data_IF_444057340215
#
_entry.id   IF_444057340215
#
_cell.length_a   1.000
_cell.length_b   1.000
_cell.length_c   1.000
_cell.angle_alpha   90.00
_cell.angle_beta   90.00
_cell.angle_gamma   90.00
#
_symmetry.space_group_name_H-M   'P 1'
#
loop_
_entity.id
_entity.type
_entity.pdbx_description
1 polymer ?
#
# COMPACT_ATOMS: atom_id res chain seq x y z
N UNK A 1 35.69 -16.49 9.33
CA UNK A 1 34.86 -16.57 9.43
C UNK A 1 33.36 -16.07 9.54
N UNK A 2 32.19 -15.83 8.96
CA UNK A 2 31.18 -14.82 9.29
C UNK A 2 30.70 -15.52 10.73
N UNK A 3 30.37 -14.76 11.16
CA UNK A 3 29.53 -15.59 12.56
C UNK A 3 27.93 -15.89 11.99
N UNK A 4 27.50 -17.03 12.14
CA UNK A 4 26.01 -17.30 12.10
C UNK A 4 25.03 -16.73 13.26
N UNK A 5 24.32 -15.75 12.88
CA UNK A 5 23.28 -15.32 14.59
C UNK A 5 21.92 -16.70 13.93
N UNK A 6 21.99 -16.83 15.11
CA UNK A 6 20.54 -17.97 14.98
C UNK A 6 19.27 -17.06 16.09
N UNK A 7 18.55 -17.06 15.46
CA UNK A 7 17.23 -16.26 15.55
C UNK A 7 15.86 -17.34 15.82
N UNK A 8 14.88 -17.11 17.00
CA UNK A 8 13.87 -17.66 17.05
C UNK A 8 12.79 -17.26 15.58
N UNK A 9 13.42 -16.32 15.54
CA UNK A 9 11.98 -15.63 13.97
C UNK A 9 12.62 -14.54 13.28
N UNK A 10 12.69 -14.75 12.48
CA UNK A 10 13.46 -13.79 11.56
C UNK A 10 12.77 -12.72 10.46
N UNK A 11 12.47 -11.76 10.25
CA UNK A 11 11.65 -10.85 10.02
C UNK A 11 12.26 -10.05 8.95
N UNK A 12 11.75 -10.24 7.49
CA UNK A 12 12.47 -9.36 6.51
C UNK A 12 11.32 -8.04 6.35
N UNK A 13 12.11 -6.65 6.21
CA UNK A 13 10.98 -5.68 6.36
C UNK A 13 10.93 -4.95 7.87
N UNK A 14 11.15 -3.81 7.87
CA UNK A 14 10.54 -3.12 8.86
C UNK A 14 9.75 -1.50 8.74
N UNK A 15 8.91 -2.45 7.67
CA UNK A 15 7.37 -1.56 7.60
C UNK A 15 6.44 -1.97 8.92
N UNK A 16 5.02 -1.55 8.62
CA UNK A 16 4.07 -1.63 9.44
C UNK A 16 3.68 -3.12 9.91
N UNK A 17 4.00 -4.21 8.89
CA UNK A 17 3.70 -5.43 8.74
C UNK A 17 4.79 -5.97 9.70
N UNK A 18 6.42 -5.64 9.60
CA UNK A 18 7.44 -6.59 10.47
C UNK A 18 7.66 -5.57 11.72
N UNK A 19 7.26 -4.73 11.52
CA UNK A 19 7.51 -4.02 13.14
C UNK A 19 6.69 -4.69 14.70
N UNK A 20 5.29 -4.57 13.47
CA UNK A 20 4.00 -5.02 13.94
C UNK A 20 3.64 -6.35 14.58
N UNK A 21 4.74 -6.80 14.02
CA UNK A 21 4.84 -8.25 13.70
C UNK A 21 5.62 -8.59 15.37
N UNK A 22 7.13 -7.81 14.90
CA UNK A 22 7.73 -8.14 16.15
C UNK A 22 7.01 -7.86 17.55
N UNK A 23 6.24 -7.04 17.84
CA UNK A 23 5.88 -6.06 18.86
C UNK A 23 4.79 -7.07 19.29
N UNK A 24 4.00 -7.34 18.26
CA UNK A 24 3.18 -8.91 19.00
C UNK A 24 3.82 -10.17 18.88
N UNK A 25 4.72 -10.79 18.50
CA UNK A 25 5.60 -11.67 19.28
C UNK A 25 6.57 -11.52 20.48
N UNK A 26 6.89 -10.14 20.45
CA UNK A 26 7.31 -10.10 22.33
C UNK A 26 6.02 -10.45 23.26
N UNK A 27 4.98 -9.79 23.01
CA UNK A 27 3.96 -9.91 23.87
C UNK A 27 3.34 -11.33 23.62
N UNK A 28 3.61 -12.26 23.28
CA UNK A 28 3.42 -13.39 22.98
C UNK A 28 4.58 -14.08 23.38
N UNK A 29 5.56 -13.87 24.12
CA UNK A 29 6.96 -14.41 24.86
C UNK A 29 8.38 -14.58 23.79
N UNK A 30 7.69 -14.50 22.49
CA UNK A 30 9.11 -14.94 21.64
C UNK A 30 10.34 -13.34 22.21
N UNK A 31 11.59 -14.38 22.41
CA UNK A 31 12.65 -13.20 22.94
C UNK A 31 14.17 -12.68 21.90
N UNK A 32 13.98 -13.88 21.32
CA UNK A 32 14.91 -13.63 20.18
C UNK A 32 14.25 -13.80 19.12
N UNK A 33 14.29 -12.25 18.49
CA UNK A 33 13.45 -11.81 17.33
C UNK A 33 14.40 -10.74 16.75
N UNK A 34 14.72 -11.10 14.97
CA UNK A 34 15.65 -10.37 14.42
C UNK A 34 14.81 -9.83 13.46
N UNK A 35 15.36 -8.37 13.13
CA UNK A 35 14.73 -7.69 12.25
C UNK A 35 15.59 -6.84 10.75
N UNK A 36 15.04 -7.57 9.68
CA UNK A 36 16.12 -7.21 8.87
C UNK A 36 15.34 -5.86 7.48
N UNK A 37 15.70 -4.52 7.94
CA UNK A 37 15.55 -3.53 7.26
C UNK A 37 16.98 -2.51 6.68
N UNK A 38 16.56 -2.16 5.83
CA UNK A 38 17.71 -0.74 5.47
C UNK A 38 17.63 0.68 5.93
N UNK A 39 16.23 0.87 5.93
CA UNK A 39 15.35 1.91 6.03
C UNK A 39 15.33 2.48 7.75
N UNK A 40 15.94 4.03 7.53
CA UNK A 40 15.70 4.66 9.13
C UNK A 40 15.02 5.21 8.87
N UNK A 41 14.17 5.73 8.00
CA UNK A 41 12.67 6.52 8.12
C UNK A 41 11.75 5.75 8.31
N UNK A 42 10.64 5.46 9.09
CA UNK A 42 9.21 4.70 8.89
C UNK A 42 8.12 5.78 8.49
N UNK A 43 7.97 5.55 7.28
CA UNK A 43 6.68 6.03 6.75
C UNK A 43 5.43 5.66 6.77
N UNK A 44 4.40 6.46 7.48
CA UNK A 44 3.03 6.45 7.56
C UNK A 44 2.45 6.21 6.34
N UNK A 45 2.67 5.61 5.10
CA UNK A 45 1.84 5.77 3.91
C UNK A 45 0.31 6.25 3.69
N UNK A 46 -0.57 5.88 4.42
CA UNK A 46 -1.83 6.56 4.17
C UNK A 46 -1.89 8.06 4.14
N UNK A 47 -1.01 9.06 4.44
CA UNK A 47 -1.15 9.95 4.99
C UNK A 47 -0.32 10.93 3.59
N UNK A 48 0.08 9.64 2.73
CA UNK A 48 0.89 10.86 1.74
C UNK A 48 0.35 11.29 0.51
N UNK A 49 -0.98 10.64 0.84
CA UNK A 49 -1.77 11.68 -0.37
C UNK A 49 -2.62 12.64 0.48
N UNK A 50 -2.78 12.84 1.73
CA UNK A 50 -3.08 14.16 1.97
C UNK A 50 -1.87 15.05 2.06
N UNK A 51 -0.44 14.79 2.07
CA UNK A 51 0.57 15.62 2.01
C UNK A 51 0.82 16.05 0.30
N UNK A 52 0.63 15.02 -0.25
CA UNK A 52 1.02 15.44 -1.84
C UNK A 52 -0.76 16.53 -2.23
N UNK A 53 -1.57 16.85 -1.75
CA UNK A 53 -2.81 17.64 -1.94
C UNK A 53 -2.41 18.82 -0.87
N UNK A 54 -1.92 18.96 0.25
CA UNK A 54 -1.69 20.25 1.15
C UNK A 54 -2.86 20.07 2.25
N UNK A 55 -3.19 18.87 2.62
CA UNK A 55 -4.71 18.63 3.33
C UNK A 55 -3.19 18.48 5.06
N UNK A 56 -1.69 17.61 4.59
CA UNK A 56 -0.92 17.45 5.87
C UNK A 56 0.68 17.94 5.94
N UNK A 57 1.00 17.90 6.68
CA UNK A 57 2.53 18.58 6.67
C UNK A 57 3.44 17.24 6.48
N UNK A 58 4.32 17.09 5.52
CA UNK A 58 5.35 16.09 5.63
C UNK A 58 5.88 15.81 6.26
N UNK A 59 5.50 16.71 7.92
CA UNK A 59 6.66 16.11 8.84
C UNK A 59 5.71 15.23 10.10
N UNK A 60 4.04 14.74 9.36
CA UNK A 60 3.04 14.55 10.67
C UNK A 60 3.60 12.56 9.55
N UNK A 61 4.37 12.36 8.20
CA UNK A 61 4.57 11.31 7.27
C UNK A 61 5.35 10.15 7.77
N UNK A 62 6.31 10.72 8.58
CA UNK A 62 7.73 10.14 8.78
C UNK A 62 7.92 10.29 10.45
N UNK A 63 8.71 9.20 10.85
CA UNK A 63 9.29 9.13 11.81
C UNK A 63 10.25 8.17 11.93
N UNK A 64 11.49 8.75 12.85
CA UNK A 64 12.67 7.74 12.91
C UNK A 64 12.27 6.57 13.13
N UNK A 65 12.97 5.26 12.41
CA UNK A 65 12.58 3.83 12.73
C UNK A 65 12.54 3.49 13.98
N UNK A 66 13.79 4.07 14.55
CA UNK A 66 15.04 3.29 15.81
C UNK A 66 13.88 3.27 16.82
N UNK A 67 13.17 4.48 17.16
CA UNK A 67 12.11 4.56 18.55
C UNK A 67 10.98 3.34 18.61
N UNK A 68 10.90 2.79 16.97
CA UNK A 68 9.58 1.82 16.73
C UNK A 68 9.85 1.06 17.02
N UNK A 69 10.92 0.23 16.25
CA UNK A 69 11.64 -1.15 16.49
C UNK A 69 11.67 -1.42 18.20
N UNK A 70 10.82 -2.50 18.30
CA UNK A 70 10.35 -2.89 20.00
C UNK A 70 11.70 -3.12 20.75
N UNK A 71 11.94 -2.76 21.69
CA UNK A 71 13.47 -2.87 22.33
C UNK A 71 13.68 -4.46 22.70
N UNK A 72 14.77 -4.75 22.40
CA UNK A 72 14.98 -6.47 22.47
C UNK A 72 15.35 -6.79 21.64
N UNK A 73 14.65 -6.74 20.29
CA UNK A 73 14.82 -6.94 18.49
C UNK A 73 15.61 -6.46 17.91
N UNK A 74 16.41 -7.51 17.39
CA UNK A 74 17.70 -7.36 16.92
C UNK A 74 17.57 -6.89 15.64
N UNK A 75 17.90 -5.34 15.41
CA UNK A 75 17.62 -4.88 13.79
C UNK A 75 19.29 -4.67 13.02
N UNK A 76 19.15 -5.50 12.46
CA UNK A 76 19.96 -5.27 11.40
C UNK A 76 19.83 -4.08 10.14
N UNK A 77 20.79 -3.32 9.84
CA UNK A 77 20.12 -2.41 9.09
C UNK A 77 20.66 -2.53 7.82
N UNK A 78 20.39 -3.63 7.41
CA UNK A 78 20.73 -3.68 5.49
C UNK A 78 19.83 -4.80 5.21
N UNK A 79 20.35 -4.82 3.54
CA UNK A 79 19.15 -5.55 2.99
C UNK A 79 19.20 -6.98 2.84
N UNK A 80 17.99 -7.49 3.30
CA UNK A 80 17.91 -9.29 2.48
C UNK A 80 18.40 -9.40 1.25
N UNK A 81 19.32 -10.09 0.40
CA UNK A 81 19.79 -10.33 -0.78
C UNK A 81 19.90 -11.68 -1.45
N UNK A 82 19.45 -12.51 -0.27
CA UNK A 82 19.16 -14.32 -0.41
C UNK A 82 18.41 -14.88 0.59
N UNK A 83 17.37 -15.37 0.25
CA UNK A 83 16.84 -16.25 1.61
C UNK A 83 17.02 -17.58 0.79
N UNK A 84 17.71 -18.90 1.69
CA UNK A 84 17.12 -20.68 1.52
C UNK A 84 16.25 -20.40 2.49
N UNK A 85 15.11 -21.35 1.87
CA UNK A 85 14.07 -21.44 2.82
C UNK A 85 14.10 -22.70 3.53
N UNK A 86 14.92 -23.24 2.74
CA UNK A 86 15.00 -24.84 3.41
C UNK A 86 15.76 -25.11 4.49
N UNK A 87 16.95 -24.08 4.63
CA UNK A 87 18.08 -24.20 5.51
C UNK A 87 17.23 -22.71 7.05
N UNK A 88 16.67 -22.10 6.00
CA UNK A 88 16.16 -21.14 6.43
C UNK A 88 16.79 -19.74 7.05
N UNK A 89 17.98 -19.57 5.99
CA UNK A 89 19.26 -18.30 6.14
C UNK A 89 19.33 -17.59 5.42
N UNK A 90 19.06 -16.13 6.02
CA UNK A 90 19.09 -15.29 5.23
C UNK A 90 20.23 -14.29 5.02
N UNK A 91 20.80 -14.30 4.38
CA UNK A 91 22.08 -13.30 3.73
C UNK A 91 21.82 -12.16 3.50
N UNK A 92 22.62 -11.53 4.21
CA UNK A 92 22.61 -9.24 3.58
C UNK A 92 23.13 -8.85 3.15
N UNK A 93 23.09 -7.92 2.46
CA UNK A 93 23.97 -7.00 1.72
C UNK A 93 25.45 -6.85 2.60
N UNK A 94 25.38 -6.41 3.38
CA UNK A 94 26.48 -6.35 4.26
C UNK A 94 27.63 -7.95 4.66
N UNK A 95 27.10 -8.98 3.73
CA UNK A 95 27.75 -10.31 4.17
C UNK A 95 27.04 -11.05 5.55
N UNK A 96 26.13 -10.39 6.17
CA UNK A 96 25.94 -10.87 7.47
C UNK A 96 24.93 -12.13 6.86
N UNK A 97 25.28 -13.11 7.75
CA UNK A 97 24.08 -14.16 7.93
C UNK A 97 23.68 -14.84 9.11
N UNK A 98 21.95 -14.93 8.81
CA UNK A 98 21.04 -15.25 9.53
C UNK A 98 20.44 -16.21 9.88
N UNK A 99 20.04 -16.95 10.44
CA UNK A 99 19.56 -18.63 10.50
C UNK A 99 18.34 -18.27 11.80
N UNK A 100 16.92 -18.52 10.94
CA UNK A 100 15.62 -18.49 11.93
C UNK A 100 15.24 -19.96 12.05
N UNK A 101 14.25 -19.60 13.26
CA UNK A 101 13.27 -21.35 13.29
C UNK A 101 12.14 -21.19 12.00
N UNK A 102 11.60 -19.64 12.32
CA UNK A 102 10.80 -19.36 11.51
C UNK A 102 11.09 -17.77 10.52
N UNK A 103 10.90 -17.76 9.66
CA UNK A 103 10.96 -16.33 8.45
C UNK A 103 9.94 -15.67 7.96
N UNK A 104 9.49 -14.28 8.37
CA UNK A 104 8.34 -13.32 8.23
C UNK A 104 8.78 -12.76 6.89
N UNK A 105 8.26 -12.70 5.83
CA UNK A 105 7.91 -11.34 4.86
C UNK A 105 7.58 -10.57 5.09
N UNK A 106 8.02 -9.68 5.40
CA UNK A 106 6.78 -8.07 5.20
C UNK A 106 7.52 -7.10 4.10
N UNK A 107 8.09 -7.32 3.31
CA UNK A 107 9.34 -6.04 2.86
C UNK A 107 8.27 -5.39 2.07
N UNK A 108 7.24 -5.47 1.48
CA UNK A 108 6.06 -4.70 1.19
C UNK A 108 6.50 -4.76 -0.46
N UNK A 109 6.13 -3.95 -1.17
CA UNK A 109 6.52 -3.43 -2.72
C UNK A 109 6.74 -1.85 -2.83
N UNK A 110 6.99 -1.76 -3.91
CA UNK A 110 7.81 -0.47 -4.29
C UNK A 110 7.16 0.13 -5.62
N UNK A 111 7.35 1.25 -6.21
CA UNK A 111 6.98 1.96 -7.39
C UNK A 111 8.44 1.57 -8.04
N UNK A 112 7.59 1.24 -9.01
CA UNK A 112 8.35 0.52 -10.29
C UNK A 112 8.04 1.45 -11.68
N UNK A 113 8.36 2.85 -11.77
CA UNK A 113 7.98 3.22 -13.22
C UNK A 113 8.80 3.09 -14.42
N UNK A 114 9.66 2.16 -14.57
CA UNK A 114 10.19 1.50 -15.44
C UNK A 114 8.86 0.75 -16.17
N UNK A 115 8.29 0.34 -15.52
CA UNK A 115 6.91 -0.62 -16.17
C UNK A 115 5.66 0.38 -16.62
N UNK A 116 6.35 1.78 -16.99
CA UNK A 116 5.48 2.67 -17.74
C UNK A 116 6.63 3.70 -18.50
N UNK A 117 6.70 3.18 -19.51
CA UNK A 117 7.04 4.16 -20.30
C UNK A 117 7.34 5.48 -20.86
N UNK A 118 8.18 5.84 -19.94
CA UNK A 118 8.15 7.88 -20.17
C UNK A 118 8.05 8.42 -18.17
N UNK A 119 7.33 7.50 -17.66
CA UNK A 119 6.84 7.94 -16.34
C UNK A 119 7.53 8.48 -15.65
N UNK A 120 8.70 8.12 -15.55
CA UNK A 120 10.20 8.28 -14.45
C UNK A 120 10.60 9.66 -14.66
N UNK A 121 10.75 9.96 -16.52
CA UNK A 121 11.12 11.20 -16.94
C UNK A 121 10.13 11.95 -16.09
N UNK A 122 9.01 12.04 -16.64
CA UNK A 122 7.75 12.71 -16.57
C UNK A 122 7.72 13.41 -15.31
N UNK A 123 7.50 12.46 -13.88
CA UNK A 123 7.78 12.65 -12.73
C UNK A 123 9.02 13.58 -12.40
N UNK A 124 10.07 12.70 -12.69
CA UNK A 124 11.24 13.89 -12.46
C UNK A 124 11.46 15.30 -12.87
N UNK A 125 10.64 15.60 -14.21
CA UNK A 125 10.57 16.81 -15.08
C UNK A 125 9.44 17.45 -14.67
N UNK A 126 8.80 17.04 -13.99
CA UNK A 126 7.07 17.80 -13.07
C UNK A 126 6.32 18.10 -14.10
N UNK A 127 6.34 17.35 -15.18
CA UNK A 127 5.71 17.20 -16.61
C UNK A 127 4.35 16.24 -16.14
N UNK A 128 4.34 15.59 -15.62
CA UNK A 128 3.34 14.33 -14.36
C UNK A 128 3.62 14.67 -13.01
N UNK A 129 2.68 14.19 -12.35
CA UNK A 129 3.04 14.45 -10.90
C UNK A 129 2.13 12.83 -10.34
N UNK A 130 2.46 12.65 -8.67
CA UNK A 130 2.00 11.54 -8.48
C UNK A 130 2.02 11.65 -6.32
N UNK A 131 0.77 11.67 -6.21
CA UNK A 131 0.79 11.10 -4.77
C UNK A 131 1.65 10.12 -4.22
N UNK A 132 2.16 9.29 -5.02
CA UNK A 132 2.71 8.20 -4.62
C UNK A 132 4.01 7.97 -4.39
N UNK A 133 5.09 9.04 -5.32
CA UNK A 133 6.34 9.25 -5.22
C UNK A 133 6.28 10.73 -4.23
N UNK A 134 7.04 9.28 -3.08
CA UNK A 134 7.14 10.46 -1.68
C UNK A 134 8.04 11.68 -1.97
N UNK A 135 8.83 11.21 -2.30
CA UNK A 135 10.17 12.38 -3.20
C UNK A 135 9.65 12.97 -3.36
N UNK A 136 8.56 13.20 -4.33
CA UNK A 136 7.76 14.51 -5.11
C UNK A 136 6.71 15.18 -4.58
N UNK A 137 6.40 14.29 -3.07
CA UNK A 137 5.35 15.20 -2.84
C UNK A 137 4.71 16.82 -2.60
N UNK A 138 5.66 17.49 -2.16
CA UNK A 138 5.70 18.64 -2.27
C UNK A 138 5.69 19.42 -3.83
N UNK A 139 6.50 18.40 -4.77
CA UNK A 139 6.11 19.05 -6.67
C UNK A 139 4.42 19.23 -6.55
N UNK A 140 4.04 17.87 -6.41
CA UNK A 140 2.58 17.11 -6.46
C UNK A 140 1.74 17.94 -5.46
N UNK A 141 2.01 18.70 -4.67
CA UNK A 141 1.22 19.77 -4.10
C UNK A 141 1.18 21.25 -4.71
N UNK A 142 2.61 21.56 -5.26
CA UNK A 142 2.66 23.13 -5.89
C UNK A 142 1.61 22.70 -7.10
N UNK A 143 2.05 21.78 -7.80
CA UNK A 143 1.23 21.60 -9.19
C UNK A 143 -0.61 21.69 -9.03
N UNK A 144 -0.76 20.78 -8.34
CA UNK A 144 -2.37 21.20 -7.79
C UNK A 144 -2.71 22.63 -7.27
N UNK A 145 -1.78 22.33 -6.74
CA UNK A 145 -2.12 23.86 -6.29
C UNK A 145 -2.41 24.83 -6.97
N UNK A 146 -0.90 25.31 -8.08
CA UNK A 146 -0.93 26.51 -8.53
C UNK A 146 -1.83 25.89 -10.18
N UNK A 147 -2.83 24.97 -10.22
CA UNK A 147 -3.38 24.02 -11.76
C UNK A 147 -4.69 25.82 -11.80
N UNK A 148 -4.94 26.25 -13.03
CA UNK A 148 -5.57 27.34 -12.94
C UNK A 148 -6.73 26.79 -14.30
N UNK A 149 -6.66 25.42 -14.38
CA UNK A 149 -7.99 25.09 -15.33
C UNK A 149 -7.22 24.40 -16.69
N UNK A 150 -8.00 24.05 -17.29
CA UNK A 150 -7.74 22.99 -18.96
C UNK A 150 -8.18 21.52 -18.15
N UNK A 151 -7.29 20.75 -18.86
CA UNK A 151 -7.63 18.73 -18.76
C UNK A 151 -6.61 18.48 -18.08
N UNK A 152 -7.31 17.92 -17.00
CA UNK A 152 -6.68 17.56 -15.95
C UNK A 152 -6.52 15.64 -15.92
N UNK A 153 -5.83 14.77 -15.85
CA UNK A 153 -5.76 13.61 -16.19
C UNK A 153 -5.58 12.98 -14.98
N UNK A 154 -6.64 11.86 -14.12
CA UNK A 154 -6.31 11.18 -12.79
C UNK A 154 -6.24 9.77 -13.74
N UNK A 155 -4.61 8.91 -13.35
CA UNK A 155 -4.91 7.53 -13.95
C UNK A 155 -4.40 6.52 -12.39
N UNK A 156 -5.30 5.68 -12.52
CA UNK A 156 -5.08 4.44 -11.73
C UNK A 156 -4.96 3.23 -12.71
N UNK A 157 -4.03 2.77 -12.41
CA UNK A 157 -3.56 1.55 -12.15
C UNK A 157 -4.10 0.59 -11.68
N UNK A 158 -4.59 -0.56 -12.14
CA UNK A 158 -5.47 -1.99 -11.64
C UNK A 158 -4.14 -2.56 -10.73
N UNK A 159 -4.32 -3.57 -10.73
CA UNK A 159 -3.02 -4.50 -9.69
C UNK A 159 -2.12 -4.90 -10.34
N UNK A 160 -0.86 -5.25 -9.23
CA UNK A 160 -1.48 -4.76 -7.95
C UNK A 160 -0.69 -3.89 -7.70
N UNK A 161 -1.34 -3.02 -6.19
CA UNK A 161 -1.46 -1.79 -6.44
C UNK A 161 -1.60 -1.99 -4.53
N UNK A 162 -0.79 -0.97 -3.91
CA UNK A 162 -1.40 -1.25 -2.27
C UNK A 162 -2.26 0.26 -2.05
N UNK A 163 -3.52 -0.79 -1.66
CA UNK A 163 -4.84 -0.09 -1.37
C UNK A 163 -5.01 1.04 -2.60
N UNK A 164 -5.84 0.09 -3.63
CA UNK A 164 -6.30 0.52 -5.17
C UNK A 164 -6.90 1.65 -4.90
N UNK A 165 -8.17 1.55 -3.76
CA UNK A 165 -9.12 2.37 -3.54
C UNK A 165 -8.55 3.97 -3.18
N UNK A 166 -7.23 4.15 -2.16
CA UNK A 166 -6.56 5.23 -1.79
C UNK A 166 -5.74 6.10 -3.84
N UNK A 167 -6.18 5.25 -4.42
CA UNK A 167 -5.41 6.17 -5.64
C UNK A 167 -6.66 6.82 -6.34
N UNK A 168 -7.84 6.97 -6.00
CA UNK A 168 -8.69 8.20 -6.10
C UNK A 168 -8.87 8.95 -5.18
N UNK A 169 -8.32 8.74 -4.15
CA UNK A 169 -8.25 10.29 -3.38
C UNK A 169 -7.49 11.55 -4.00
N UNK A 170 -6.68 11.69 -4.35
CA UNK A 170 -5.73 12.59 -5.52
C UNK A 170 -6.86 13.51 -5.68
N UNK A 171 -7.46 12.69 -6.99
CA UNK A 171 -8.27 13.26 -8.08
C UNK A 171 -9.83 14.16 -6.54
N UNK A 172 -10.26 13.48 -5.73
CA UNK A 172 -11.46 13.75 -5.40
C UNK A 172 -10.86 15.13 -4.22
N UNK A 173 -9.80 14.98 -3.99
CA UNK A 173 -9.30 15.99 -2.99
C UNK A 173 -8.97 17.58 -3.88
N UNK A 174 -8.14 17.05 -5.47
CA UNK A 174 -7.95 18.11 -6.14
C UNK A 174 -9.09 19.25 -6.79
N UNK A 175 -10.43 18.25 -6.79
CA UNK A 175 -11.14 18.58 -7.49
C UNK A 175 -11.85 19.51 -6.86
N UNK A 176 -12.44 19.40 -5.04
CA UNK A 176 -12.41 19.89 -3.97
C UNK A 176 -11.91 21.27 -3.77
N UNK A 177 -10.45 21.60 -3.72
CA UNK A 177 -10.08 22.61 -3.79
C UNK A 177 -10.00 23.26 -5.23
N UNK A 178 -9.92 22.72 -6.29
CA UNK A 178 -10.32 23.73 -7.37
C UNK A 178 -12.03 24.33 -7.25
N UNK A 179 -12.59 23.52 -7.24
CA UNK A 179 -14.12 24.04 -6.77
C UNK A 179 -14.41 24.82 -5.74
N UNK A 180 -13.12 25.21 -4.46
CA UNK A 180 -13.08 26.33 -3.57
C UNK A 180 -12.41 27.16 -4.43
N UNK A 181 -11.71 27.47 -5.34
CA UNK A 181 -11.11 28.68 -5.89
C UNK A 181 -11.39 28.88 -7.17
N UNK A 182 -12.92 28.42 -7.62
CA UNK A 182 -13.63 28.31 -8.95
C UNK A 182 -12.81 28.06 -10.27
N UNK A 183 -11.91 27.24 -9.60
CA UNK A 183 -10.87 26.63 -11.15
C UNK A 183 -11.68 25.54 -11.64
N UNK A 184 -12.44 24.50 -10.99
CA UNK A 184 -13.04 23.50 -11.69
C UNK A 184 -14.31 23.79 -12.80
N UNK A 185 -14.84 24.82 -12.53
CA UNK A 185 -15.81 25.13 -13.91
C UNK A 185 -15.30 25.76 -14.96
N UNK A 186 -13.56 25.27 -15.22
CA UNK A 186 -13.09 25.93 -16.22
C UNK A 186 -11.93 24.11 -16.34
N UNK A 187 -12.03 23.32 -15.84
CA UNK A 187 -11.83 22.14 -16.25
C UNK A 187 -11.85 20.90 -16.12
N UNK A 188 -11.44 20.25 -17.17
CA UNK A 188 -11.98 19.26 -17.69
C UNK A 188 -11.33 18.18 -17.04
N UNK A 189 -11.99 17.19 -16.06
CA UNK A 189 -11.15 16.59 -15.20
C UNK A 189 -11.65 14.80 -16.02
N UNK A 190 -10.79 14.34 -15.95
CA UNK A 190 -10.72 12.33 -16.67
C UNK A 190 -9.92 11.72 -15.64
N UNK A 191 -10.89 10.87 -15.84
CA UNK A 191 -10.32 9.47 -14.62
C UNK A 191 -10.24 8.45 -15.94
N UNK A 192 -8.94 8.10 -16.02
CA UNK A 192 -8.27 7.08 -16.84
C UNK A 192 -8.30 5.98 -15.57
N UNK A 193 -8.88 4.75 -15.57
CA UNK A 193 -9.00 3.47 -14.84
C UNK A 193 -8.71 2.35 -15.61
N UNK A 194 -7.96 1.66 -15.74
CA UNK A 194 -7.39 -0.22 -16.35
C UNK A 194 -8.42 -0.74 -16.10
N UNK A 195 -8.59 -0.97 -15.26
CA UNK A 195 -9.93 -1.72 -14.49
C UNK A 195 -11.25 -1.67 -15.24
N UNK A 196 -12.40 -3.06 -15.77
CA UNK A 196 -13.83 -2.64 -16.25
C UNK A 196 -14.72 -1.85 -15.43
N UNK A 197 -14.16 -1.64 -14.30
CA UNK A 197 -15.41 -0.89 -13.06
C UNK A 197 -14.11 -0.84 -12.36
N UNK A 198 -14.83 0.45 -11.44
CA UNK A 198 -14.31 0.91 -10.14
C UNK A 198 -13.82 0.27 -9.07
N UNK A 199 -14.79 -0.43 -9.13
CA UNK A 199 -14.82 -1.07 -7.83
C UNK A 199 -15.35 -2.48 -7.69
N UNK A 200 -14.86 -3.57 -6.89
CA UNK A 200 -15.34 -4.79 -7.15
C UNK A 200 -16.78 -5.13 -6.14
N UNK A 201 -16.75 -4.50 -5.36
CA UNK A 201 -18.04 -4.39 -4.14
C UNK A 201 -19.09 -3.39 -4.61
N UNK A 202 -19.77 -3.73 -5.15
CA UNK A 202 -20.82 -2.70 -5.87
C UNK A 202 -21.32 -1.50 -5.12
N UNK A 203 -21.53 -1.71 -3.51
CA UNK A 203 -21.86 -0.57 -2.85
C UNK A 203 -20.80 0.87 -2.78
N UNK A 204 -19.77 0.17 -2.76
CA UNK A 204 -18.67 1.03 -2.74
C UNK A 204 -18.40 1.87 -4.24
N UNK A 205 -18.45 0.96 -5.16
CA UNK A 205 -18.55 1.49 -6.74
C UNK A 205 -19.85 2.29 -7.03
N UNK A 206 -20.56 2.18 -6.12
CA UNK A 206 -21.92 3.46 -6.41
C UNK A 206 -21.87 4.21 -5.87
N UNK A 207 -21.52 4.50 -4.82
CA UNK A 207 -20.39 5.80 -4.20
C UNK A 207 -19.35 5.97 -4.87
N UNK A 208 -18.55 5.43 -5.35
CA UNK A 208 -17.41 6.71 -6.35
C UNK A 208 -18.21 6.75 -7.42
N UNK A 209 -18.68 5.72 -8.31
CA UNK A 209 -19.84 6.89 -9.31
C UNK A 209 -20.80 8.08 -9.15
N UNK A 210 -21.45 8.09 -7.71
CA UNK A 210 -21.91 8.80 -7.56
C UNK A 210 -21.33 10.28 -6.76
N UNK A 211 -20.03 10.41 -6.64
CA UNK A 211 -19.06 11.23 -5.96
C UNK A 211 -17.98 11.83 -7.08
N UNK A 212 -17.93 11.08 -8.70
CA UNK A 212 -17.53 11.49 -9.60
C UNK A 212 -18.65 12.42 -10.84
N UNK A 213 -19.69 11.62 -10.77
CA UNK A 213 -20.87 12.08 -11.19
C UNK A 213 -21.02 13.84 -10.98
N UNK A 214 -21.20 13.41 -9.45
CA UNK A 214 -21.81 15.04 -8.46
C UNK A 214 -19.98 16.09 -9.15
N UNK A 215 -19.16 15.44 -9.37
CA UNK A 215 -18.07 16.78 -9.80
C UNK A 215 -17.47 16.27 -11.25
N UNK A 216 -18.86 16.14 -11.97
CA UNK A 216 -18.54 16.33 -13.85
C UNK A 216 -17.39 15.58 -14.41
N UNK A 217 -16.58 14.27 -13.63
CA UNK A 217 -15.88 13.97 -14.30
C UNK A 217 -16.11 13.13 -15.16
N UNK A 218 -15.15 12.94 -16.39
CA UNK A 218 -15.25 11.90 -17.31
C UNK A 218 -14.40 10.67 -16.85
N UNK A 219 -15.20 9.64 -17.10
CA UNK A 219 -14.90 8.08 -16.68
C UNK A 219 -14.04 7.34 -18.00
N UNK A 220 -13.04 7.03 -17.68
CA UNK A 220 -12.40 5.83 -18.57
C UNK A 220 -12.34 4.59 -18.44
N UNK A 221 -12.97 3.61 -18.19
CA UNK A 221 -13.23 2.32 -17.86
C UNK A 221 -12.40 1.08 -18.83
N UNK A 222 -11.49 0.56 -18.71
CA UNK A 222 -10.72 -0.54 -19.56
C UNK A 222 -9.64 -0.11 -20.25
N UNK A 223 -9.47 1.44 -19.69
CA UNK A 223 -8.68 1.92 -20.21
C UNK A 223 -7.11 2.62 -19.24
N UNK A 224 -5.76 2.11 -20.47
CA UNK A 224 -4.72 1.69 -19.69
C UNK A 224 -3.60 3.31 -20.57
N UNK A 225 -2.84 3.51 -19.76
CA UNK A 225 -1.30 4.27 -19.92
C UNK A 225 -0.82 3.89 -20.01
N UNK A 226 -0.25 3.84 -21.38
CA UNK A 226 1.05 2.88 -21.93
C UNK A 226 2.21 3.79 -22.44
N UNK A 227 1.96 4.57 -21.79
CA UNK A 227 3.65 6.42 -22.11
C UNK A 227 2.91 7.63 -21.53
N UNK A 228 3.99 7.77 -21.29
CA UNK A 228 4.10 8.97 -21.13
C UNK A 228 5.55 10.09 -21.79
N UNK A 229 4.95 11.54 -22.29
CA UNK A 229 6.05 12.13 -23.12
C UNK A 229 5.76 13.60 -22.78
N UNK A 230 6.12 14.11 -22.26
CA UNK A 230 6.15 15.71 -21.37
C UNK A 230 4.52 15.57 -21.17
N UNK A 231 3.60 16.44 -21.36
CA UNK A 231 2.47 16.24 -21.34
C UNK A 231 1.36 15.73 -21.81
N UNK A 232 2.24 14.76 -22.90
CA UNK A 232 0.94 14.10 -23.85
C UNK A 232 0.94 12.13 -23.18
N UNK A 233 -0.34 11.80 -23.15
CA UNK A 233 -0.47 10.34 -22.46
C UNK A 233 -0.64 9.66 -23.60
N UNK A 234 0.01 8.71 -23.64
CA UNK A 234 -0.51 7.30 -25.00
C UNK A 234 -1.32 6.41 -23.93
N UNK A 235 -2.74 6.20 -24.46
CA UNK A 235 -4.03 5.67 -24.11
C UNK A 235 -4.12 4.65 -25.00
N UNK A 236 -4.33 3.13 -24.30
CA UNK A 236 -5.23 1.91 -24.88
C UNK A 236 -6.41 1.13 -23.96
N UNK A 237 -7.05 1.80 -25.38
CA UNK A 237 -8.75 1.27 -24.34
C UNK A 237 -9.19 0.93 -25.21
N UNK A 238 -11.06 0.29 -24.90
CA UNK A 238 -11.87 -0.70 -25.75
C UNK A 238 -12.31 0.27 -27.20
N UNK A 239 -12.48 1.50 -27.61
CA UNK A 239 -12.08 2.41 -28.44
C UNK A 239 -10.76 2.49 -29.29
N UNK A 240 -9.51 2.02 -28.58
CA UNK A 240 -8.78 1.72 -30.08
C UNK A 240 -7.45 2.62 -28.86
N UNK A 241 -6.41 2.91 -29.73
CA UNK A 241 -5.31 3.61 -28.85
C UNK A 241 -5.34 5.39 -29.65
N UNK A 242 -5.04 6.05 -28.12
CA UNK A 242 -5.09 7.73 -28.68
C UNK A 242 -4.05 8.29 -28.17
N UNK A 243 -3.24 9.00 -28.49
CA UNK A 243 -2.54 10.59 -27.82
C UNK A 243 -3.32 11.41 -27.46
N UNK A 244 -3.15 11.96 -26.47
CA UNK A 244 -3.98 13.42 -25.88
C UNK A 244 -2.95 14.20 -24.56
N UNK A 245 -2.85 15.17 -25.03
CA UNK A 245 -2.33 16.28 -23.67
C UNK A 245 -3.29 16.61 -22.82
N UNK A 246 -2.79 16.82 -21.95
CA UNK A 246 -3.08 17.10 -20.31
C UNK A 246 -2.31 17.93 -19.78
N UNK A 247 -2.80 19.37 -19.36
CA UNK A 247 -2.09 20.50 -18.09
C UNK A 247 -1.64 19.91 -16.76
N UNK A 248 -2.74 19.16 -16.37
CA UNK A 248 -2.01 18.42 -15.14
C UNK A 248 -2.12 17.02 -15.51
N UNK A 249 -1.18 16.26 -15.03
CA UNK A 249 -1.52 14.29 -15.19
C UNK A 249 -0.76 14.08 -13.99
N UNK A 250 -1.89 13.02 -13.31
CA UNK A 250 -1.45 12.34 -11.62
C UNK A 250 -1.67 10.86 -12.39
N UNK A 251 -0.20 10.61 -12.05
CA UNK A 251 0.05 9.29 -12.19
C UNK A 251 -0.20 7.79 -10.85
N UNK A 252 -0.99 7.08 -11.57
CA UNK A 252 -1.16 6.18 -10.29
C UNK A 252 -0.14 5.17 -10.84
N UNK A 253 0.90 4.68 -9.94
CA UNK A 253 2.43 3.77 -10.18
C UNK A 253 2.12 2.31 -10.54
N UNK A 254 2.96 1.54 -11.29
CA UNK A 254 2.95 0.29 -11.00
C UNK A 254 3.88 -0.04 -10.25
N UNK A 255 3.53 -1.28 -9.57
CA UNK A 255 4.08 -1.77 -8.28
C UNK A 255 5.22 -3.30 -8.68
N UNK A 256 6.20 -3.53 -7.86
CA UNK A 256 7.08 -4.79 -8.03
C UNK A 256 7.79 -5.21 -6.43
N UNK A 257 7.19 -6.43 -6.16
CA UNK A 257 7.53 -6.88 -4.79
C UNK A 257 9.10 -6.52 -4.73
N UNK A 258 9.73 -6.96 -3.69
CA UNK A 258 10.94 -7.02 -2.96
C UNK A 258 11.96 -8.27 -4.17
N UNK A 259 12.89 -8.20 -5.15
CA UNK A 259 13.45 -8.90 -5.71
C UNK A 259 13.67 -9.66 -5.42
N UNK A 260 14.55 -9.97 -3.80
CA UNK A 260 14.63 -11.03 -2.89
C UNK A 260 14.19 -12.02 -2.84
N UNK A 261 12.32 -12.05 -3.17
CA UNK A 261 11.34 -12.59 -3.02
C UNK A 261 11.40 -13.90 -4.39
N UNK A 262 11.51 -13.46 -5.50
CA UNK A 262 12.04 -14.23 -6.75
C UNK A 262 13.33 -14.78 -6.78
N UNK A 263 14.17 -13.98 -6.67
CA UNK A 263 15.15 -14.29 -6.54
C UNK A 263 15.48 -15.76 -5.50
N UNK A 264 14.93 -15.70 -4.82
CA UNK A 264 15.05 -16.78 -3.99
C UNK A 264 13.67 -18.22 -4.10
N UNK A 265 13.35 -18.25 -5.28
CA UNK A 265 12.20 -19.08 -5.43
C UNK A 265 11.16 -19.08 -4.40
N UNK A 266 10.89 -17.81 -3.81
CA UNK A 266 9.64 -17.74 -2.61
C UNK A 266 8.28 -17.25 -3.18
N UNK A 267 8.53 -16.81 -4.76
CA UNK A 267 7.28 -16.07 -5.17
C UNK A 267 6.33 -17.42 -5.77
N UNK A 268 4.88 -16.52 -5.86
CA UNK A 268 3.59 -17.52 -6.53
C UNK A 268 4.10 -17.58 -8.05
N UNK A 269 4.13 -18.64 -8.96
CA UNK A 269 3.87 -18.54 -10.08
C UNK A 269 2.95 -17.64 -10.94
N UNK A 270 3.13 -16.78 -12.05
CA UNK A 270 2.40 -15.73 -12.86
C UNK A 270 2.04 -14.62 -11.76
N UNK A 271 2.49 -14.37 -10.47
CA UNK A 271 2.19 -13.27 -9.51
C UNK A 271 2.93 -11.84 -10.23
N UNK A 272 4.52 -12.13 -10.68
CA UNK A 272 5.25 -11.36 -11.05
C UNK A 272 6.18 -10.71 -9.89
N UNK A 273 6.40 -11.77 -9.12
CA UNK A 273 7.47 -11.73 -8.19
C UNK A 273 6.86 -11.85 -6.71
N UNK A 274 5.51 -11.55 -6.14
CA UNK A 274 5.04 -11.74 -4.94
C UNK A 274 5.69 -13.20 -4.36
N UNK A 275 5.48 -13.07 -2.91
CA UNK A 275 5.74 -13.97 -1.95
C UNK A 275 4.67 -15.14 -2.65
N UNK A 276 4.86 -16.33 -2.22
CA UNK A 276 3.89 -17.19 -2.28
C UNK A 276 3.03 -17.77 -1.04
N UNK A 277 1.32 -17.29 -0.84
CA UNK A 277 1.23 -17.56 0.66
C UNK A 277 -0.25 -18.61 0.35
N UNK A 278 -0.29 -19.36 1.18
CA UNK A 278 -1.84 -20.27 1.02
C UNK A 278 -2.54 -18.82 1.81
N UNK A 279 -3.05 -17.96 1.59
CA UNK A 279 -3.76 -16.76 1.37
C UNK A 279 -5.14 -16.91 2.47
N UNK A 280 -5.26 -17.85 3.03
CA UNK A 280 -5.59 -18.44 4.59
C UNK A 280 -5.06 -18.46 6.04
N UNK A 281 -3.99 -19.02 5.85
CA UNK A 281 -3.33 -19.30 6.98
C UNK A 281 -1.67 -18.56 6.66
N UNK A 282 -1.81 -17.61 5.28
CA UNK A 282 -0.35 -16.69 5.47
C UNK A 282 0.96 -17.57 5.52
N UNK A 283 0.97 -18.79 5.24
CA UNK A 283 1.97 -19.84 5.54
C UNK A 283 2.36 -19.98 3.76
N UNK A 284 3.86 -20.25 3.60
CA UNK A 284 3.97 -20.19 2.04
C UNK A 284 4.08 -22.19 1.91
N UNK A 285 3.29 -21.94 0.86
CA UNK A 285 2.70 -23.66 0.62
C UNK A 285 3.77 -24.67 0.32
N UNK A 286 5.19 -24.26 0.11
CA UNK A 286 5.94 -25.37 -0.15
C UNK A 286 6.93 -25.50 1.55
N UNK A 287 7.03 -24.08 1.77
CA UNK A 287 7.87 -23.92 2.98
C UNK A 287 7.55 -23.39 4.78
N UNK A 288 7.34 -24.86 5.33
CA UNK A 288 6.39 -24.72 6.40
C UNK A 288 6.55 -23.33 7.83
N UNK A 289 7.76 -23.06 7.31
CA UNK A 289 8.53 -22.42 8.08
C UNK A 289 8.62 -21.25 7.48
N UNK A 290 8.43 -20.26 6.62
CA UNK A 290 8.06 -19.39 5.94
C UNK A 290 6.97 -18.76 6.18
N UNK A 291 6.48 -17.59 6.28
CA UNK A 291 5.61 -16.71 6.19
C UNK A 291 5.36 -15.46 5.48
N UNK A 292 4.48 -14.94 5.05
CA UNK A 292 4.46 -13.67 4.50
C UNK A 292 2.82 -13.08 4.68
N UNK A 293 3.27 -11.26 4.26
CA UNK A 293 1.86 -10.58 4.87
C UNK A 293 2.00 -9.43 3.98
N UNK A 294 1.09 -8.51 4.12
CA UNK A 294 1.44 -7.23 3.53
C UNK A 294 1.43 -7.41 2.16
N UNK A 295 2.11 -5.84 1.61
CA UNK A 295 1.65 -5.52 0.00
C UNK A 295 3.16 -6.63 -0.59
N UNK A 296 3.78 -7.03 -0.16
CA UNK A 296 4.61 -8.11 -0.40
C UNK A 296 4.27 -9.79 -0.97
N UNK A 297 3.35 -10.03 -0.44
CA UNK A 297 2.66 -11.49 -0.60
C UNK A 297 1.23 -10.93 -1.31
N UNK A 298 1.16 -12.60 -2.43
CA UNK A 298 0.51 -11.91 -3.21
C UNK A 298 -1.27 -12.83 -2.52
N UNK A 299 -1.59 -11.74 -2.04
CA UNK A 299 -3.06 -11.73 -1.26
C UNK A 299 -4.07 -10.85 -1.69
N UNK A 300 -3.75 -10.69 -3.14
CA UNK A 300 -5.06 -10.05 -4.32
C UNK A 300 -5.48 -8.34 -3.36
N UNK A 301 -6.58 -8.14 -3.05
CA UNK A 301 -7.48 -6.81 -3.05
C UNK A 301 -6.82 -6.77 -1.46
N UNK A 302 -6.58 -7.51 -0.77
CA UNK A 302 -5.87 -7.44 1.05
C UNK A 302 -4.46 -6.77 1.01
N UNK A 303 -3.94 -6.13 0.48
CA UNK A 303 -2.80 -5.44 0.44
C UNK A 303 -3.38 -3.78 1.07
N UNK A 304 -3.60 -3.53 1.99
CA UNK A 304 -4.44 -2.15 2.97
C UNK A 304 -3.54 -2.53 4.34
N UNK A 305 -3.82 -1.35 4.93
CA UNK A 305 -3.09 -0.91 6.12
C UNK A 305 -3.67 -2.24 7.15
N UNK A 306 -5.00 -1.59 6.84
CA UNK A 306 -6.30 -1.97 7.67
C UNK A 306 -6.58 -3.73 7.76
N UNK A 307 -6.32 -4.01 6.18
CA UNK A 307 -5.82 -5.87 6.32
C UNK A 307 -4.63 -6.60 7.00
N UNK A 308 -3.61 -5.42 6.61
CA UNK A 308 -2.27 -5.74 7.81
C UNK A 308 -2.21 -5.99 8.76
N UNK A 309 -3.01 -5.02 9.63
CA UNK A 309 -3.56 -5.64 10.83
C UNK A 309 -3.96 -6.71 11.39
N UNK A 310 -4.90 -7.38 10.56
CA UNK A 310 -5.42 -8.74 10.77
C UNK A 310 -4.51 -9.44 10.76
N UNK A 311 -3.88 -9.60 9.38
CA UNK A 311 -2.84 -10.21 9.18
C UNK A 311 -1.56 -10.70 9.98
N UNK A 312 -0.89 -9.70 10.62
CA UNK A 312 -0.31 -9.66 12.22
C UNK A 312 -0.81 -10.04 12.57
N UNK A 313 -1.75 -10.39 13.57
CA UNK A 313 -2.34 -10.86 14.63
C UNK A 313 -2.51 -12.55 14.00
N UNK A 314 -2.80 -12.58 13.03
CA UNK A 314 -3.02 -14.65 12.25
C UNK A 314 -1.66 -15.06 12.13
N UNK A 315 -0.73 -14.12 11.47
CA UNK A 315 0.58 -15.12 11.48
C UNK A 315 0.96 -15.46 12.05
N UNK A 316 1.39 -14.43 13.36
CA UNK A 316 2.01 -14.35 14.68
C UNK A 316 1.16 -15.74 15.55
N UNK A 317 0.07 -15.60 15.51
CA UNK A 317 -0.45 -17.05 16.15
C UNK A 317 -0.12 -18.14 15.22
N UNK A 318 -0.35 -18.42 14.00
CA UNK A 318 -0.24 -19.72 13.15
C UNK A 318 1.33 -19.77 13.45
N UNK A 319 2.74 -19.08 13.48
CA UNK A 319 4.21 -18.77 14.25
C UNK A 319 3.87 -20.07 15.53
N UNK A 320 3.07 -19.59 16.41
CA UNK A 320 3.07 -20.60 17.45
C UNK A 320 2.61 -22.28 17.96
N UNK A 321 1.30 -21.40 16.71
CA UNK A 321 0.63 -22.97 16.43
C UNK A 321 1.10 -24.19 15.86
N UNK A 322 1.67 -23.61 14.48
CA UNK A 322 2.89 -24.48 13.91
C UNK A 322 3.64 -24.91 14.39
N UNK A 323 4.27 -24.11 15.75
CA UNK A 323 5.42 -24.95 16.52
C UNK A 323 5.01 -25.85 17.68
N UNK A 324 3.66 -25.60 17.87
CA UNK A 324 3.14 -26.36 18.83
C UNK A 324 1.99 -27.99 17.92
N UNK A 325 2.33 -27.63 16.67
CA UNK A 325 1.37 -28.92 15.98
C UNK A 325 0.43 -28.83 16.25
N UNK A 326 -0.53 -27.57 16.58
CA UNK A 326 -2.28 -27.14 16.66
C UNK A 326 -2.29 -26.67 15.15
N UNK A 327 -3.71 -26.89 14.95
CA UNK A 327 -4.50 -26.53 13.57
C UNK A 327 -3.92 -25.06 13.59
N UNK A 328 -4.17 -24.05 12.36
CA UNK A 328 -3.75 -22.63 11.90
C UNK A 328 -5.11 -21.89 11.85
N UNK A 329 -5.07 -20.94 12.31
CA UNK A 329 -5.77 -19.69 12.22
C UNK A 329 -6.32 -19.19 10.65
N UNK A 330 -7.74 -18.87 10.47
CA UNK A 330 -7.84 -18.73 9.25
C UNK A 330 -7.80 -16.73 9.34
N UNK A 331 -7.36 -16.56 7.98
CA UNK A 331 -7.88 -15.13 7.71
C UNK A 331 -8.99 -15.00 6.26
N UNK A 332 -10.03 -14.93 6.78
CA UNK A 332 -11.32 -14.58 5.94
C UNK A 332 -10.94 -13.62 4.90
N UNK A 333 -9.95 -12.61 4.39
CA UNK A 333 -9.48 -11.75 3.62
C UNK A 333 -9.81 -10.40 4.23
N UNK A 334 -10.43 -10.42 5.31
CA UNK A 334 -10.73 -8.67 5.58
C UNK A 334 -9.97 -7.48 4.78
N UNK A 335 -10.26 -6.79 4.70
CA UNK A 335 -9.77 -5.12 3.95
C UNK A 335 -10.76 -4.25 4.28
N UNK A 336 -9.93 -2.59 3.72
CA UNK A 336 -10.55 -1.58 3.90
C UNK A 336 -10.36 -0.92 2.70
N UNK A 337 -11.46 -0.18 2.19
CA UNK A 337 -11.66 0.82 1.04
C UNK A 337 -11.64 2.46 1.55
N UNK A 338 -10.73 3.34 2.24
CA UNK A 338 -10.80 4.42 2.61
C UNK A 338 -10.54 5.92 1.62
N UNK A 339 -11.54 5.81 1.23
CA UNK A 339 -11.70 6.64 0.06
C UNK A 339 -11.71 8.50 0.50
N UNK A 340 -10.92 8.99 0.46
CA UNK A 340 -11.67 10.67 0.60
C UNK A 340 -12.32 11.29 -0.99
N UNK A 341 -13.13 11.77 -0.31
CA UNK A 341 -13.66 12.15 -1.43
C UNK A 341 -14.24 13.83 -1.61
N UNK A 342 -13.97 14.38 -0.90
CA UNK A 342 -12.95 15.85 -0.66
C UNK A 342 -12.11 16.01 0.62
N UNK A 343 -11.33 17.29 0.47
CA UNK A 343 -10.66 17.94 1.53
C UNK A 343 -11.09 17.50 2.78
N UNK A 344 -12.49 16.62 3.16
CA UNK A 344 -12.87 17.15 4.23
C UNK A 344 -14.25 16.20 4.59
N UNK A 345 -14.77 14.71 3.87
CA UNK A 345 -15.13 14.02 3.85
C UNK A 345 -14.29 12.66 3.11
N UNK A 346 -14.77 11.27 4.08
CA UNK A 346 -14.09 10.13 3.04
C UNK A 346 -15.75 9.05 3.23
N UNK A 347 -15.17 8.38 2.26
CA UNK A 347 -16.15 6.77 2.34
C UNK A 347 -15.27 5.81 2.80
N UNK A 348 -15.94 4.98 3.54
CA UNK A 348 -15.30 4.23 4.46
C UNK A 348 -16.05 2.23 4.38
N UNK A 349 -15.18 2.19 3.07
CA UNK A 349 -15.36 0.35 3.19
C UNK A 349 -14.89 -0.55 3.73
N UNK A 350 -15.39 -1.44 4.22
CA UNK A 350 -14.54 -2.44 4.63
C UNK A 350 -15.35 -4.10 4.13
N UNK A 351 -14.77 -4.97 3.72
CA UNK A 351 -15.32 -6.03 3.30
C UNK A 351 -14.13 -7.55 3.41
N UNK A 352 -14.86 -8.63 3.01
CA UNK A 352 -14.10 -9.82 2.81
C UNK A 352 -13.57 -10.02 1.59
N UNK A 353 -13.23 -11.53 1.30
CA UNK A 353 -12.31 -11.96 -0.02
C UNK A 353 -13.62 -12.13 -0.37
N UNK A 354 -14.96 -12.79 -0.07
CA UNK A 354 -16.20 -12.83 -0.99
C UNK A 354 -16.46 -11.68 -1.60
N UNK A 355 -16.13 -10.13 -1.11
CA UNK A 355 -16.70 -9.43 -1.28
C UNK A 355 -18.02 -8.50 -0.59
N UNK A 356 -18.12 -9.77 0.45
CA UNK A 356 -19.56 -9.00 1.45
C UNK A 356 -18.68 -7.93 2.46
N UNK A 357 -19.67 -7.08 2.51
CA UNK A 357 -19.44 -5.54 3.24
C UNK A 357 -19.19 -5.94 4.48
N UNK A 358 -18.50 -5.69 5.21
CA UNK A 358 -17.97 -5.80 6.97
C UNK A 358 -18.36 -4.64 7.82
N UNK A 359 -18.65 -4.49 8.95
CA UNK A 359 -18.75 -3.41 9.70
C UNK A 359 -18.91 -4.18 11.32
N UNK A 360 -16.99 -3.02 11.36
CA UNK A 360 -16.60 -3.36 12.54
C UNK A 360 -17.46 -2.33 13.54
N UNK A 361 -17.74 -1.27 13.12
CA UNK A 361 -18.61 -0.24 14.28
C UNK A 361 -20.06 0.01 13.41
N UNK A 362 -20.77 0.28 14.46
CA UNK A 362 -22.07 0.38 14.93
C UNK A 362 -22.80 1.35 14.16
N UNK A 363 -22.17 1.42 12.87
CA UNK A 363 -22.95 2.93 12.74
C UNK A 363 -23.57 2.65 10.96
N UNK A 364 -24.38 3.04 10.50
CA UNK A 364 -25.47 2.77 9.68
C UNK A 364 -25.25 2.91 8.14
N UNK A 365 -24.54 3.79 7.79
CA UNK A 365 -23.78 3.65 6.52
C UNK A 365 -22.36 4.21 6.71
N UNK A 366 -21.46 2.96 6.93
CA UNK A 366 -19.89 3.67 6.52
C UNK A 366 -19.50 4.05 4.99
N UNK A 367 -19.99 3.51 4.31
CA UNK A 367 -19.60 3.37 2.67
C UNK A 367 -20.05 4.92 2.27
N UNK A 368 -21.25 5.45 2.97
CA UNK A 368 -21.50 6.78 1.91
C UNK A 368 -20.52 7.94 2.79
N UNK A 369 -20.20 8.79 2.13
CA UNK A 369 -19.24 10.19 2.11
C UNK A 369 -19.59 10.87 3.46
N UNK A 370 -18.76 10.62 4.22
CA UNK A 370 -18.81 11.67 5.38
C UNK A 370 -17.76 12.13 5.94
N UNK A 371 -18.17 13.08 7.06
CA UNK A 371 -16.97 13.83 7.80
C UNK A 371 -16.17 13.89 8.95
N UNK A 372 -16.73 12.75 9.55
CA UNK A 372 -16.83 11.86 11.06
C UNK A 372 -16.06 10.81 9.90
N UNK A 373 -15.70 10.08 8.66
CA UNK A 373 -14.70 9.25 8.68
C UNK A 373 -13.28 9.78 7.96
N UNK A 374 -13.44 10.98 7.51
CA UNK A 374 -12.45 12.24 7.02
C UNK A 374 -11.81 12.35 8.52
N UNK A 375 -12.53 12.75 9.68
CA UNK A 375 -11.51 12.69 11.40
C UNK A 375 -11.01 11.79 11.62
N UNK A 376 -11.83 10.93 11.61
CA UNK A 376 -10.96 9.53 11.98
C UNK A 376 -9.30 8.84 11.29
N UNK A 377 -9.93 9.16 9.72
CA UNK A 377 -8.81 8.93 8.88
C UNK A 377 -7.72 9.67 8.65
N UNK A 378 -7.95 10.82 8.63
CA UNK A 378 -6.82 12.03 8.84
C UNK A 378 -5.87 12.16 10.33
N UNK A 379 -6.75 12.02 11.52
CA UNK A 379 -6.10 12.35 12.47
C UNK A 379 -6.22 11.44 13.78
N UNK A 380 -7.60 10.27 13.59
CA UNK A 380 -7.23 8.90 14.53
C UNK A 380 -6.95 8.01 14.34
N UNK A 381 -6.93 7.38 12.78
CA UNK A 381 -6.07 6.70 12.43
C UNK A 381 -4.72 6.69 12.96
N UNK A 382 -3.83 7.97 12.31
CA UNK A 382 -2.57 8.17 12.49
C UNK A 382 -1.85 7.84 14.03
N UNK A 383 -2.68 8.52 15.09
CA UNK A 383 -2.43 7.99 16.81
C UNK A 383 -2.82 6.37 16.89
N UNK A 384 -3.54 5.94 16.31
CA UNK A 384 -3.73 4.74 16.49
C UNK A 384 -2.30 3.47 15.90
N UNK A 385 -1.98 4.35 14.47
CA UNK A 385 -0.86 3.32 14.01
C UNK A 385 0.48 3.44 14.92
N UNK A 386 0.62 4.85 15.17
CA UNK A 386 2.21 5.08 16.11
C UNK A 386 1.97 4.62 17.53
N UNK A 387 1.08 4.19 17.86
CA UNK A 387 0.96 4.41 19.89
C UNK A 387 0.35 2.71 19.54
N UNK A 388 -0.22 2.36 18.99
CA UNK A 388 -1.36 0.90 19.04
C UNK A 388 -0.76 -0.27 18.07
N UNK A 389 -0.98 0.47 16.93
CA UNK A 389 -0.94 -0.69 15.84
C UNK A 389 1.02 -0.95 16.42
N UNK A 390 1.91 -0.32 15.71
CA UNK A 390 3.39 -0.31 15.86
C UNK A 390 4.18 -1.17 16.98
N UNK A 391 3.07 -1.20 18.19
CA UNK A 391 3.21 -1.48 19.73
C UNK A 391 2.79 -2.73 19.76
N UNK A 392 2.39 -3.87 18.59
CA UNK A 392 1.55 -4.92 19.09
C UNK A 392 0.20 -4.89 19.66
N UNK A 393 -0.50 -3.83 20.21
CA UNK A 393 -1.43 -3.73 20.72
C UNK A 393 -3.20 -3.39 20.60
N UNK A 394 -2.53 -3.90 18.81
CA UNK A 394 -4.34 -4.15 18.41
C UNK A 394 -3.91 -5.11 17.00
#
# INVERSE_FOLDING_TARGET
MASEHRHDVLIIGGGNGGISAAAHLQRRGCRDIALVDPVEQHVYKPLQHYVGTGIASPRELSRPQAPLVPAGVAWHRTAAVEIDPVQRIVRCADGTRLRAADILLAPGMQVDWARLPGAAHAIAAGTAVSTFAIEELERTRERIAAFAGGRAVFHVHEQPASGLETAFKPLFIACDLWRSTGVLERTHVVLVHEGARLHRVGAIERELHRQLRALGVEVRLGTRVVGVEGDVLALEGPEGSVRERADLIHLHPPYAPAAVIADSGLDAPGSGGFAAVDVETLRHPEHARVWAIGDGADLGDARTGGALRVQVRIVVENIRRSRAGLPLERYDGYTVAPIATSRRSLSFGEYDRALRVRRTLPVPDEIRSSPLWHLLDRYGLPQVYWHRILRGRL
#
